data_IF_439499490522
#
_entry.id   IF_439499490522
#
_cell.length_a   1.000
_cell.length_b   1.000
_cell.length_c   1.000
_cell.angle_alpha   90.00
_cell.angle_beta   90.00
_cell.angle_gamma   90.00
#
_symmetry.space_group_name_H-M   'P 1'
#
loop_
_entity.id
_entity.type
_entity.pdbx_description
1 polymer ?
#
# COMPACT_ATOMS: atom_id res chain seq x y z
N UNK A 1 -4.26 -23.40 -12.82
CA UNK A 1 -3.14 -23.69 -11.03
C UNK A 1 -2.95 -22.47 -11.07
N UNK A 2 -3.37 -21.42 -9.99
CA UNK A 2 -2.77 -20.51 -9.68
C UNK A 2 -2.39 -20.01 -8.31
N UNK A 3 -1.36 -21.29 -7.98
CA UNK A 3 -0.78 -21.38 -6.77
C UNK A 3 0.70 -21.09 -6.80
N UNK A 4 1.24 -20.14 -6.03
CA UNK A 4 2.70 -19.48 -6.03
C UNK A 4 3.25 -21.07 -4.68
N UNK A 5 2.67 -21.52 -4.14
CA UNK A 5 3.22 -22.55 -3.67
C UNK A 5 2.38 -23.74 -3.18
N UNK A 6 2.48 -25.06 -2.82
CA UNK A 6 1.14 -25.94 -2.49
C UNK A 6 1.92 -26.77 -1.11
N UNK A 7 1.47 -26.74 -0.06
CA UNK A 7 1.35 -27.47 1.52
C UNK A 7 0.11 -27.94 1.89
N UNK A 8 0.40 -28.39 3.23
CA UNK A 8 -1.15 -28.83 3.76
C UNK A 8 -1.61 -27.99 4.50
N UNK A 9 -0.68 -26.99 5.15
CA UNK A 9 -1.41 -25.61 5.45
C UNK A 9 -1.94 -24.93 4.62
N UNK A 10 -1.67 -25.02 2.92
CA UNK A 10 -2.56 -24.31 1.88
C UNK A 10 -3.96 -25.31 1.69
N UNK A 11 -3.93 -26.52 1.53
CA UNK A 11 -4.43 -27.19 1.76
C UNK A 11 -6.17 -27.01 2.53
N UNK A 12 -5.72 -26.84 4.35
CA UNK A 12 -6.24 -26.57 4.99
C UNK A 12 -6.59 -25.26 4.77
N UNK A 13 -6.45 -24.54 4.48
CA UNK A 13 -6.36 -23.07 4.34
C UNK A 13 -7.96 -23.03 3.04
N UNK A 14 -7.65 -23.91 2.17
CA UNK A 14 -8.33 -24.05 0.74
C UNK A 14 -9.56 -24.54 1.17
N UNK A 15 -9.57 -25.43 2.08
CA UNK A 15 -11.12 -26.19 2.63
C UNK A 15 -11.69 -25.05 3.67
N UNK A 16 -11.10 -24.13 4.38
CA UNK A 16 -11.63 -23.60 5.29
C UNK A 16 -12.25 -22.22 4.51
N UNK A 17 -11.54 -21.35 3.10
CA UNK A 17 -12.29 -20.73 2.23
C UNK A 17 -13.36 -20.99 1.39
N UNK A 18 -13.22 -22.26 1.34
CA UNK A 18 -14.53 -22.81 0.55
C UNK A 18 -15.86 -22.89 1.95
N UNK A 19 -15.52 -22.68 2.32
CA UNK A 19 -16.48 -23.37 3.78
C UNK A 19 -17.30 -21.84 4.19
N UNK A 20 -16.01 -21.18 4.53
CA UNK A 20 -16.46 -19.58 4.71
C UNK A 20 -17.32 -18.84 2.98
N UNK A 21 -17.02 -19.21 1.57
CA UNK A 21 -17.75 -18.96 0.59
C UNK A 21 -19.34 -19.37 0.80
N UNK A 22 -19.33 -20.66 1.29
CA UNK A 22 -20.70 -21.50 1.15
C UNK A 22 -21.57 -20.37 2.40
N UNK A 23 -20.74 -20.03 3.36
CA UNK A 23 -21.52 -18.91 4.16
C UNK A 23 -21.79 -17.99 3.86
N UNK A 24 -20.68 -17.25 3.69
CA UNK A 24 -21.42 -16.28 2.61
C UNK A 24 -21.59 -15.61 1.67
N UNK A 25 -21.90 -16.56 0.59
CA UNK A 25 -23.06 -16.64 -0.40
C UNK A 25 -24.88 -16.94 -0.40
N UNK A 26 -24.57 -17.43 1.40
CA UNK A 26 -26.49 -17.41 1.49
C UNK A 26 -26.74 -16.14 1.64
N UNK A 27 -28.23 -16.46 1.33
CA UNK A 27 -28.80 -15.40 1.12
C UNK A 27 -29.14 -14.23 2.50
N UNK A 28 -28.70 -13.20 2.73
CA UNK A 28 -29.25 -12.50 3.81
C UNK A 28 -30.31 -12.48 4.52
N UNK A 29 -30.72 -12.78 5.45
CA UNK A 29 -31.99 -12.78 6.22
C UNK A 29 -32.01 -11.88 7.40
N UNK A 30 -33.55 -12.17 7.72
CA UNK A 30 -34.04 -11.15 8.80
C UNK A 30 -33.24 -11.83 10.24
N UNK A 31 -32.86 -13.10 10.28
CA UNK A 31 -32.54 -14.30 11.74
C UNK A 31 -30.82 -13.22 11.50
N UNK A 32 -30.23 -13.11 10.42
CA UNK A 32 -28.87 -12.76 10.58
C UNK A 32 -28.39 -11.44 11.50
N UNK A 33 -27.74 -11.41 12.51
CA UNK A 33 -27.02 -10.27 13.32
C UNK A 33 -27.14 -9.08 12.32
N UNK A 34 -27.12 -7.55 12.45
CA UNK A 34 -25.90 -7.16 12.02
C UNK A 34 -24.84 -7.14 11.19
N UNK A 35 -24.19 -7.29 12.00
CA UNK A 35 -22.55 -7.92 11.47
C UNK A 35 -22.54 -9.03 10.24
N UNK A 36 -23.13 -10.08 10.64
CA UNK A 36 -23.48 -10.90 9.04
C UNK A 36 -24.43 -10.49 8.34
N UNK A 37 -25.03 -9.46 8.22
CA UNK A 37 -25.79 -8.90 7.29
C UNK A 37 -24.37 -8.38 6.62
N UNK A 38 -23.59 -7.34 6.87
CA UNK A 38 -22.74 -6.47 6.49
C UNK A 38 -21.63 -7.09 6.11
N UNK A 39 -21.29 -8.61 6.65
CA UNK A 39 -20.19 -9.05 5.69
C UNK A 39 -20.65 -9.90 4.72
N UNK A 40 -21.85 -10.49 5.12
CA UNK A 40 -22.37 -11.42 3.20
C UNK A 40 -22.66 -10.02 2.16
N UNK A 41 -23.42 -9.07 3.02
CA UNK A 41 -23.19 -7.85 1.89
C UNK A 41 -22.10 -7.19 1.14
N UNK A 42 -20.98 -7.20 1.76
CA UNK A 42 -19.86 -6.89 1.48
C UNK A 42 -19.12 -7.69 0.20
N UNK A 43 -19.10 -9.36 1.07
CA UNK A 43 -18.92 -10.34 -0.18
C UNK A 43 -19.60 -10.52 -1.27
N UNK A 44 -21.14 -10.42 -0.75
CA UNK A 44 -21.84 -10.75 -2.58
C UNK A 44 -21.64 -8.98 -3.47
N UNK A 45 -21.06 -7.70 -3.10
CA UNK A 45 -20.73 -7.03 -3.58
C UNK A 45 -19.41 -7.12 -4.32
N UNK A 46 -18.53 -7.43 -3.23
CA UNK A 46 -16.87 -7.99 -3.82
C UNK A 46 -16.93 -9.31 -5.23
N UNK A 47 -18.10 -9.84 -4.89
CA UNK A 47 -18.58 -11.18 -6.26
C UNK A 47 -19.14 -11.07 -7.49
N UNK A 48 -19.91 -9.62 -7.07
CA UNK A 48 -20.53 -9.03 -8.36
C UNK A 48 -19.52 -7.79 -9.73
N UNK A 49 -18.79 -9.23 -9.97
CA UNK A 49 -17.83 -8.93 -11.17
C UNK A 49 -18.50 -7.89 -12.22
N UNK A 50 -19.83 -7.94 -13.35
CA UNK A 50 -20.40 -7.95 -13.74
C UNK A 50 -20.66 -5.79 -13.52
N UNK A 51 -20.59 -5.54 -12.29
CA UNK A 51 -20.69 -4.05 -11.98
C UNK A 51 -19.55 -3.75 -11.60
N UNK A 52 -18.39 -4.42 -11.55
CA UNK A 52 -17.18 -4.19 -11.50
C UNK A 52 -16.63 -3.44 -12.66
N UNK A 53 -17.01 -4.43 -13.82
CA UNK A 53 -16.64 -4.10 -15.04
C UNK A 53 -17.56 -3.21 -15.85
N UNK A 54 -18.49 -3.07 -15.61
CA UNK A 54 -19.35 -2.14 -16.13
C UNK A 54 -18.81 -0.39 -15.40
N UNK A 55 -18.25 -0.23 -14.13
CA UNK A 55 -17.52 0.68 -13.53
C UNK A 55 -16.76 1.38 -13.81
N UNK A 56 -15.58 0.16 -14.65
CA UNK A 56 -14.06 0.10 -14.77
C UNK A 56 -13.24 1.22 -14.09
N UNK A 57 -12.09 2.05 -14.96
CA UNK A 57 -11.33 2.14 -14.19
C UNK A 57 -12.09 4.16 -13.62
N UNK A 58 -13.53 4.40 -13.65
CA UNK A 58 -13.79 5.45 -13.25
C UNK A 58 -13.53 5.81 -11.33
N UNK A 59 -13.93 4.31 -10.61
CA UNK A 59 -13.42 4.99 -9.34
C UNK A 59 -12.53 5.75 -8.48
N UNK A 60 -11.61 4.82 -9.87
CA UNK A 60 -9.86 5.20 -9.14
C UNK A 60 -9.86 6.30 -9.92
N UNK A 61 -10.14 7.09 -10.86
CA UNK A 61 -9.67 8.44 -11.25
C UNK A 61 -10.34 9.24 -10.08
N UNK A 62 -11.70 8.69 -9.50
CA UNK A 62 -12.34 9.66 -8.93
C UNK A 62 -11.78 9.96 -7.54
N UNK A 63 -11.28 8.79 -7.33
CA UNK A 63 -10.37 8.77 -5.92
C UNK A 63 -9.10 9.61 -5.82
N UNK A 64 -8.52 9.26 -7.23
CA UNK A 64 -7.05 9.90 -7.49
C UNK A 64 -6.83 11.75 -7.45
N UNK A 65 -8.17 12.03 -8.33
CA UNK A 65 -8.47 13.87 -8.09
C UNK A 65 -8.59 13.96 -6.49
N UNK A 66 -9.41 13.31 -5.65
CA UNK A 66 -9.61 12.82 -4.32
C UNK A 66 -7.86 13.89 -3.26
N UNK A 67 -7.34 13.28 -4.33
CA UNK A 67 -5.74 13.04 -3.36
C UNK A 67 -4.87 13.90 -4.01
N UNK A 68 -5.65 14.90 -4.80
CA UNK A 68 -4.17 15.86 -5.88
C UNK A 68 -3.73 15.46 -6.87
N UNK A 69 -4.84 14.54 -7.95
CA UNK A 69 -4.26 13.83 -8.88
C UNK A 69 -3.08 12.94 -8.64
N UNK A 70 -2.61 12.31 -10.09
CA UNK A 70 -1.49 11.80 -10.58
C UNK A 70 -0.30 11.91 -11.75
N UNK A 71 0.53 12.69 -11.07
CA UNK A 71 1.01 13.27 -12.68
C UNK A 71 0.96 13.10 -13.58
N UNK A 72 1.64 11.73 -13.35
CA UNK A 72 1.97 10.64 -14.66
C UNK A 72 0.56 10.65 -16.03
N UNK A 73 -0.63 10.70 -15.22
CA UNK A 73 -1.73 10.50 -15.92
C UNK A 73 -2.11 12.08 -16.66
N UNK A 74 -2.20 12.69 -14.94
CA UNK A 74 -2.85 13.99 -15.60
C UNK A 74 -1.75 15.30 -16.39
N UNK A 75 -0.48 14.59 -16.41
CA UNK A 75 0.58 15.21 -16.90
C UNK A 75 0.74 17.02 -17.36
N UNK A 76 0.51 17.82 -18.18
CA UNK A 76 0.63 19.05 -18.57
C UNK A 76 -0.47 19.72 -17.64
N UNK A 77 -1.62 19.10 -17.50
CA UNK A 77 -2.82 19.39 -16.25
C UNK A 77 -2.70 19.59 -15.06
N UNK A 78 -1.78 18.63 -14.57
CA UNK A 78 -1.32 18.57 -13.42
C UNK A 78 -0.54 19.47 -12.46
N UNK A 79 -1.15 20.58 -11.63
CA UNK A 79 -0.59 21.68 -10.75
C UNK A 79 -0.05 20.90 -9.83
N UNK A 80 1.94 21.80 -9.83
CA UNK A 80 2.50 21.20 -8.93
C UNK A 80 2.53 22.40 -7.26
N UNK A 81 2.10 23.47 -7.90
CA UNK A 81 2.17 24.28 -6.71
C UNK A 81 0.89 24.01 -5.82
N UNK A 82 0.02 23.40 -6.25
CA UNK A 82 -1.36 23.30 -5.58
C UNK A 82 -0.97 22.00 -4.57
N UNK A 83 0.01 21.23 -4.93
CA UNK A 83 0.60 19.67 -4.28
C UNK A 83 1.44 19.93 -2.69
N UNK A 84 0.17 19.53 -1.84
CA UNK A 84 0.81 19.12 -0.28
C UNK A 84 0.88 18.11 -0.12
N UNK A 85 2.13 17.35 -0.31
CA UNK A 85 2.34 16.10 0.11
C UNK A 85 2.22 15.24 1.25
N UNK A 86 2.48 16.37 2.15
CA UNK A 86 2.01 15.75 3.82
C UNK A 86 -0.05 16.07 3.83
N UNK A 87 -0.80 16.67 3.24
CA UNK A 87 -2.19 17.19 3.15
C UNK A 87 -2.60 15.54 2.23
N UNK A 88 -1.69 15.06 1.03
CA UNK A 88 -2.67 14.45 0.37
C UNK A 88 -2.07 12.92 1.39
N UNK A 89 -0.93 12.68 2.03
CA UNK A 89 -0.99 11.54 3.29
C UNK A 89 -2.18 11.76 4.27
N UNK A 90 -2.65 12.72 4.98
CA UNK A 90 -3.33 12.95 5.48
C UNK A 90 -4.76 12.11 5.20
N UNK A 91 -5.14 12.36 3.69
CA UNK A 91 -6.23 12.01 2.87
C UNK A 91 -6.57 11.10 2.75
N UNK A 92 -5.16 10.35 2.29
CA UNK A 92 -4.90 8.76 2.43
C UNK A 92 -5.48 8.21 3.56
N UNK A 93 -4.97 8.66 4.48
CA UNK A 93 -5.55 7.76 5.70
C UNK A 93 -6.86 8.29 5.71
N UNK A 94 -7.78 9.24 5.81
CA UNK A 94 -9.13 9.92 5.90
C UNK A 94 -10.24 8.91 5.25
N UNK A 95 -9.62 7.99 3.73
CA UNK A 95 -10.37 7.43 2.42
C UNK A 95 -9.55 5.69 3.26
N UNK A 96 -9.06 5.76 3.83
CA UNK A 96 -8.70 4.60 4.26
C UNK A 96 -7.56 3.95 3.58
N UNK A 97 -6.99 4.68 2.89
CA UNK A 97 -5.58 3.92 2.51
C UNK A 97 -4.68 4.29 3.34
N UNK A 98 -3.14 3.56 3.07
CA UNK A 98 -1.84 3.75 3.95
C UNK A 98 -1.35 4.92 3.72
N UNK A 99 -1.02 5.38 4.77
CA UNK A 99 -0.14 6.30 5.24
C UNK A 99 1.53 6.26 5.47
N UNK A 100 1.79 4.71 4.72
CA UNK A 100 3.08 4.77 5.12
C UNK A 100 3.87 4.70 3.93
N UNK A 101 4.35 5.57 3.46
CA UNK A 101 4.93 6.02 1.50
C UNK A 101 6.32 6.30 1.92
N UNK A 102 7.01 7.11 2.57
CA UNK A 102 7.92 7.63 3.08
C UNK A 102 8.88 7.30 3.89
N UNK A 103 7.64 6.56 5.51
CA UNK A 103 8.20 6.38 6.48
C UNK A 103 6.81 5.76 6.91
N UNK A 104 6.81 5.24 7.69
CA UNK A 104 5.61 3.84 9.01
C UNK A 104 5.34 4.82 9.80
N UNK A 105 4.16 5.16 10.07
CA UNK A 105 3.92 5.32 11.88
C UNK A 105 2.72 4.48 12.14
N UNK A 106 2.87 4.29 13.46
CA UNK A 106 2.36 3.32 14.12
C UNK A 106 1.88 3.34 15.58
N UNK A 107 0.97 3.09 16.27
CA UNK A 107 0.37 3.73 17.84
C UNK A 107 0.88 2.03 18.04
N UNK A 108 1.72 1.25 19.33
CA UNK A 108 1.73 0.20 19.61
C UNK A 108 2.51 0.62 21.00
N UNK A 109 2.01 -1.13 21.80
CA UNK A 109 2.84 -1.05 23.40
C UNK A 109 3.92 -0.31 23.60
N UNK A 110 4.44 0.25 24.33
CA UNK A 110 6.01 1.00 24.82
C UNK A 110 6.36 -0.25 24.91
N UNK A 111 7.72 -0.76 24.17
CA UNK A 111 8.26 -1.92 24.19
C UNK A 111 8.89 -2.18 25.83
N UNK A 112 9.04 -1.16 26.33
CA UNK A 112 9.99 -1.20 27.91
C UNK A 112 8.59 -0.52 28.84
N UNK A 113 7.56 -0.34 28.29
CA UNK A 113 6.48 -0.31 29.45
C UNK A 113 5.49 -0.55 29.02
N UNK A 114 4.80 -1.76 28.61
CA UNK A 114 3.29 -2.27 27.89
C UNK A 114 2.17 -1.35 28.58
N UNK A 115 2.01 -0.83 30.03
CA UNK A 115 0.75 -0.40 30.35
C UNK A 115 0.35 0.74 29.53
N UNK A 116 1.49 1.44 28.45
CA UNK A 116 0.91 2.92 27.90
C UNK A 116 1.33 2.32 26.14
N UNK A 117 0.95 3.22 25.32
CA UNK A 117 0.95 3.28 23.72
C UNK A 117 2.03 4.36 23.77
N UNK A 118 3.26 4.27 22.32
CA UNK A 118 3.71 5.15 21.83
C UNK A 118 3.80 5.41 20.23
N UNK A 119 3.91 6.40 20.03
CA UNK A 119 4.05 6.63 18.51
C UNK A 119 5.39 5.62 17.88
N UNK A 120 5.21 5.15 17.33
CA UNK A 120 6.50 4.47 16.30
C UNK A 120 6.09 5.25 15.42
N UNK A 121 8.06 5.41 14.54
CA UNK A 121 8.06 5.90 13.72
C UNK A 121 9.78 4.81 12.89
N UNK A 122 9.27 4.26 11.68
CA UNK A 122 10.10 3.28 11.03
C UNK A 122 10.44 3.55 9.39
N UNK A 123 11.27 2.87 9.03
CA UNK A 123 11.66 2.82 7.41
C UNK A 123 10.08 2.14 6.78
N UNK A 124 9.92 3.15 5.40
CA UNK A 124 8.82 2.47 4.81
C UNK A 124 8.49 1.19 4.54
N UNK A 125 7.33 0.50 4.17
CA UNK A 125 7.29 -1.04 3.63
C UNK A 125 7.62 -0.70 2.14
N UNK A 126 9.01 -1.56 1.75
CA UNK A 126 9.07 -0.94 0.14
C UNK A 126 8.08 -1.93 -0.59
N UNK A 127 7.83 -1.89 -2.01
CA UNK A 127 6.69 -2.90 -2.19
C UNK A 127 7.69 -3.87 -2.87
N UNK A 128 8.93 -4.46 -3.21
CA UNK A 128 10.01 -5.02 -3.72
C UNK A 128 10.56 -5.34 -2.61
N UNK A 129 11.50 -6.41 -2.65
CA UNK A 129 12.27 -6.66 -1.78
C UNK A 129 13.70 -5.51 -1.84
N UNK A 130 14.22 -5.23 -1.02
CA UNK A 130 15.23 -4.34 -0.91
C UNK A 130 16.95 -4.88 -1.52
N UNK A 131 16.54 -6.20 -1.59
CA UNK A 131 17.84 -6.71 -2.28
C UNK A 131 17.89 -6.23 -3.95
N UNK A 132 16.09 -6.49 -4.52
CA UNK A 132 15.90 -5.89 -5.65
C UNK A 132 16.19 -5.09 -6.02
N UNK A 133 15.51 -3.90 -5.62
CA UNK A 133 15.89 -2.64 -5.72
C UNK A 133 17.79 -2.38 -5.77
N UNK A 134 18.37 -2.87 -4.72
CA UNK A 134 19.92 -2.52 -4.66
C UNK A 134 20.53 -3.40 -6.26
N UNK A 135 19.74 -4.46 -6.73
CA UNK A 135 20.43 -4.38 -7.94
C UNK A 135 20.12 -3.92 -9.58
N UNK A 136 18.74 -3.05 -8.77
CA UNK A 136 17.92 -1.86 -10.00
C UNK A 136 17.86 -3.13 -11.22
N UNK A 137 17.73 -2.40 -12.24
CA UNK A 137 17.26 -2.58 -13.45
C UNK A 137 17.59 -4.39 -14.27
N UNK A 138 18.82 -5.24 -12.92
CA UNK A 138 19.68 -6.44 -13.23
C UNK A 138 18.56 -7.04 -12.14
N UNK A 139 17.58 -7.08 -11.96
CA UNK A 139 16.71 -7.82 -11.43
C UNK A 139 15.61 -8.03 -11.97
N UNK A 140 14.69 -9.33 -12.23
CA UNK A 140 13.66 -9.80 -13.01
C UNK A 140 12.54 -9.01 -12.03
N UNK A 141 12.43 -8.71 -10.49
CA UNK A 141 11.40 -8.07 -9.92
C UNK A 141 11.50 -6.65 -9.95
N UNK A 142 12.22 -5.97 -10.40
CA UNK A 142 12.35 -4.77 -10.42
C UNK A 142 12.08 -4.41 -12.19
N UNK A 143 12.40 -4.93 -13.38
CA UNK A 143 11.73 -5.03 -14.56
C UNK A 143 10.39 -5.17 -14.58
N UNK A 144 9.68 -6.47 -13.45
CA UNK A 144 8.67 -6.51 -13.83
C UNK A 144 7.50 -5.50 -13.13
N UNK A 145 8.24 -4.83 -11.70
CA UNK A 145 7.57 -3.94 -11.56
C UNK A 145 7.45 -2.36 -12.08
N UNK A 146 8.26 -2.18 -12.66
CA UNK A 146 8.97 -1.28 -13.45
C UNK A 146 7.48 -1.34 -14.91
N UNK A 147 7.58 -2.62 -15.84
CA UNK A 147 6.50 -2.69 -16.50
C UNK A 147 5.18 -2.80 -15.89
N UNK A 148 4.68 -3.05 -14.39
CA UNK A 148 3.69 -2.99 -13.86
C UNK A 148 2.82 -1.65 -13.20
N UNK A 149 3.94 -0.74 -13.29
CA UNK A 149 3.67 0.72 -13.22
C UNK A 149 3.15 1.53 -14.11
N UNK A 150 3.96 1.19 -15.77
CA UNK A 150 4.00 1.89 -16.81
C UNK A 150 2.48 1.14 -17.23
N UNK A 151 2.11 0.13 -17.32
CA UNK A 151 1.02 -0.48 -17.51
C UNK A 151 -0.19 -0.16 -17.08
N UNK A 152 0.30 0.19 -15.56
CA UNK A 152 -0.94 0.82 -14.56
C UNK A 152 -1.41 2.50 -15.10
N UNK A 153 -0.95 3.30 -15.45
CA UNK A 153 -0.46 4.65 -16.11
C UNK A 153 -1.07 4.59 -17.11
N UNK A 154 -0.69 4.10 -18.28
CA UNK A 154 -1.64 3.45 -19.38
C UNK A 154 -2.80 3.15 -19.30
N UNK A 155 -3.61 2.32 -18.65
CA UNK A 155 -4.44 1.75 -18.60
C UNK A 155 -5.29 2.97 -18.03
N UNK A 156 -4.82 3.97 -17.02
CA UNK A 156 -5.11 5.17 -16.75
C UNK A 156 -5.24 6.72 -17.47
N UNK A 157 -5.13 6.11 -18.99
CA UNK A 157 -4.87 7.33 -19.99
C UNK A 157 -3.76 8.26 -19.92
N UNK A 158 -2.45 7.87 -18.95
CA UNK A 158 -1.37 8.22 -19.55
C UNK A 158 -0.62 8.05 -20.62
N UNK A 159 -0.07 8.82 -21.57
CA UNK A 159 0.83 8.89 -22.44
C UNK A 159 2.34 8.10 -22.37
N UNK A 160 2.68 6.64 -23.00
CA UNK A 160 3.45 5.41 -22.99
C UNK A 160 4.66 5.95 -22.88
N UNK A 161 4.90 7.51 -23.27
CA UNK A 161 6.15 8.08 -23.31
C UNK A 161 6.48 8.55 -22.10
N UNK A 162 5.44 9.25 -21.44
CA UNK A 162 5.73 10.06 -19.96
C UNK A 162 5.86 8.70 -19.37
N UNK A 163 4.71 8.04 -19.35
CA UNK A 163 4.34 6.92 -18.32
C UNK A 163 5.81 5.98 -18.35
N UNK A 164 6.41 5.89 -19.49
CA UNK A 164 8.10 4.94 -19.25
C UNK A 164 8.99 5.64 -18.51
N UNK A 165 8.77 7.50 -18.95
CA UNK A 165 10.20 8.00 -17.93
C UNK A 165 9.51 8.18 -16.78
N UNK A 166 8.51 8.66 -16.65
CA UNK A 166 8.29 9.30 -14.85
C UNK A 166 8.31 7.82 -14.37
N UNK A 167 7.79 6.81 -14.67
CA UNK A 167 8.11 5.37 -13.41
C UNK A 167 9.21 5.06 -13.48
N UNK A 168 10.22 5.47 -14.24
CA UNK A 168 11.25 4.50 -14.33
C UNK A 168 11.87 5.80 -13.46
N UNK A 169 11.87 6.57 -13.13
CA UNK A 169 12.18 8.03 -12.33
C UNK A 169 11.66 7.74 -10.51
N UNK A 170 10.57 7.24 -10.75
CA UNK A 170 9.85 6.66 -9.46
C UNK A 170 11.11 5.46 -9.01
N UNK A 171 11.24 4.65 -10.13
CA UNK A 171 11.77 3.23 -9.48
C UNK A 171 13.14 3.52 -9.21
N UNK A 172 13.93 4.34 -9.73
CA UNK A 172 15.32 5.26 -9.12
C UNK A 172 14.72 6.08 -7.74
N UNK A 173 13.87 6.73 -7.72
CA UNK A 173 13.79 7.23 -6.26
C UNK A 173 13.60 5.96 -5.45
N UNK A 174 12.71 5.28 -5.61
CA UNK A 174 11.96 3.90 -4.59
C UNK A 174 13.69 3.43 -4.19
N UNK A 175 14.18 3.20 -5.31
CA UNK A 175 15.81 2.46 -5.10
C UNK A 175 17.00 3.04 -4.10
N UNK A 176 16.48 4.54 -4.19
CA UNK A 176 17.61 5.86 -3.14
C UNK A 176 16.47 5.74 -1.95
N UNK A 177 15.75 5.49 -1.63
CA UNK A 177 15.28 5.31 -0.80
C UNK A 177 15.77 4.02 0.06
N UNK A 178 15.04 2.59 -0.34
CA UNK A 178 15.42 1.33 -0.29
C UNK A 178 17.29 1.39 0.15
N UNK A 179 18.13 2.00 -0.43
CA UNK A 179 19.84 2.19 0.32
C UNK A 179 19.87 2.21 1.39
N UNK A 180 19.08 3.73 1.79
CA UNK A 180 19.05 4.19 3.08
C UNK A 180 17.98 3.29 3.99
N UNK A 181 17.50 2.53 3.65
CA UNK A 181 16.78 1.26 4.68
C UNK A 181 18.09 0.16 5.45
N UNK A 182 17.25 0.16 6.20
CA UNK A 182 18.31 -1.19 6.62
C UNK A 182 18.14 -2.19 6.18
N UNK A 183 19.04 -3.58 6.42
CA UNK A 183 18.60 -5.10 6.17
C UNK A 183 17.72 -5.39 6.93
N UNK A 184 17.58 -6.56 6.19
CA UNK A 184 16.51 -7.30 7.36
C UNK A 184 17.00 -8.12 8.53
N UNK A 185 18.09 -8.31 8.27
CA UNK A 185 18.99 -9.23 9.52
C UNK A 185 19.38 -7.82 10.38
N UNK A 186 19.93 -6.39 10.14
CA UNK A 186 19.97 -5.78 11.16
C UNK A 186 18.35 -4.69 11.50
N UNK A 187 17.47 -5.12 11.13
CA UNK A 187 16.04 -4.67 11.66
C UNK A 187 15.46 -5.61 12.70
N UNK A 188 15.88 -7.05 13.06
CA UNK A 188 15.65 -7.29 13.48
C UNK A 188 15.86 -7.27 15.30
N UNK A 189 16.68 -6.62 15.21
CA UNK A 189 17.60 -6.44 17.04
C UNK A 189 16.46 -4.99 17.45
N UNK A 190 15.05 -5.78 17.46
CA UNK A 190 13.96 -4.32 18.55
C UNK A 190 14.80 -3.31 19.52
N UNK A 191 15.92 -4.14 19.75
CA UNK A 191 16.50 -3.55 21.67
C UNK A 191 17.47 -2.62 20.98
N UNK A 192 18.27 -2.61 19.73
CA UNK A 192 18.87 -1.61 19.31
C UNK A 192 18.43 -0.56 18.57
N UNK A 193 17.01 -1.10 18.10
CA UNK A 193 16.08 -0.46 17.33
C UNK A 193 15.11 1.17 18.39
N UNK A 194 15.31 0.55 19.90
CA UNK A 194 14.52 1.30 20.82
C UNK A 194 15.37 2.82 20.55
N UNK A 195 14.95 3.52 20.11
CA UNK A 195 15.35 5.10 20.43
C UNK A 195 14.15 5.95 21.05
N UNK A 196 13.88 6.24 21.86
CA UNK A 196 12.78 7.03 22.34
C UNK A 196 13.03 8.58 22.62
N UNK A 197 12.64 9.69 21.82
CA UNK A 197 12.79 11.21 21.58
C UNK A 197 11.51 11.35 22.11
N UNK A 198 11.45 12.56 22.60
CA UNK A 198 10.26 13.44 22.52
C UNK A 198 10.06 14.01 20.66
N UNK A 199 8.72 14.50 20.49
CA UNK A 199 8.68 15.22 19.12
C UNK A 199 9.62 16.58 19.23
N UNK A 200 9.74 17.54 20.27
CA UNK A 200 10.88 18.68 19.99
C UNK A 200 12.13 18.11 19.62
N UNK A 201 12.77 17.05 20.08
CA UNK A 201 13.45 16.15 19.68
C UNK A 201 13.32 15.81 18.05
N UNK A 202 12.83 15.18 17.75
CA UNK A 202 12.23 14.73 16.39
C UNK A 202 12.63 15.70 15.26
N UNK A 203 11.52 17.10 15.92
CA UNK A 203 12.19 18.40 14.67
C UNK A 203 13.52 18.55 14.62
N UNK A 204 14.13 18.73 15.75
CA UNK A 204 15.43 18.81 15.42
C UNK A 204 16.48 18.03 14.58
N UNK A 205 16.31 17.20 14.45
CA UNK A 205 16.78 15.77 13.52
C UNK A 205 16.37 15.47 12.22
N UNK A 206 15.09 16.48 11.94
CA UNK A 206 14.29 16.04 11.16
C UNK A 206 13.68 17.72 10.43
N UNK A 207 14.88 18.74 10.14
CA UNK A 207 14.50 20.31 9.81
C UNK A 207 14.42 19.55 7.95
N UNK A 208 12.60 20.37 8.15
CA UNK A 208 11.83 20.06 6.73
C UNK A 208 10.70 19.46 7.03
N UNK A 209 10.74 18.43 7.46
CA UNK A 209 9.18 17.81 7.85
C UNK A 209 8.80 18.32 9.13
#
# INVERSE_FOLDING_TARGET
EDKTMSSQITEVRDALDQQLRDILQKKVTNADSRITRIIKTFYANCMDTDRIEERGIAPLHKILAELGGWPVVEGDDWDPTGFDWMKSILKNKELGYSEDVLFEITVFPDLKNSTWNIIRMSQPKLPISRDAFIKGFHSNEIQAYYKYQVGLAELLGADLRVAAQEMKDNVEFEAQIAKITLPRSQSRNYVKLYNKISIKQLEKLTPGI
#
